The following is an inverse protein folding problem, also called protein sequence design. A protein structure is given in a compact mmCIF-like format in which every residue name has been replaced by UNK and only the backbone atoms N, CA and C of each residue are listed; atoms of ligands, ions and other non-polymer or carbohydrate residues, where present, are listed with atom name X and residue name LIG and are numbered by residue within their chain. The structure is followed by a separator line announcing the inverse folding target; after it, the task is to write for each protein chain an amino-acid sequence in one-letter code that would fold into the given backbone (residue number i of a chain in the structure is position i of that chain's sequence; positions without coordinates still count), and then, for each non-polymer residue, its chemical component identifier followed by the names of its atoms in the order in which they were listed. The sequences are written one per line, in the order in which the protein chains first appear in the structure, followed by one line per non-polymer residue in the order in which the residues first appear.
data_IF_051884643675
#
_entry.id   IF_051884643675
#
_cell.length_a   1.000
_cell.length_b   1.000
_cell.length_c   1.000
_cell.angle_alpha   90.00
_cell.angle_beta   90.00
_cell.angle_gamma   90.00
#
_symmetry.space_group_name_H-M   'P 1'
#
loop_
_entity.id
_entity.type
_entity.pdbx_description
1 polymer ?
#
# COMPACT_ATOMS: atom_id res chain seq x y z
N UNK A 1 -28.96 11.18 11.89
CA UNK A 1 -27.50 10.82 12.96
C UNK A 1 -27.06 12.20 13.03
N UNK A 2 -26.63 12.03 14.25
CA UNK A 2 -25.62 13.46 14.59
C UNK A 2 -24.72 14.22 14.03
N UNK A 3 -24.70 15.05 13.19
CA UNK A 3 -23.68 15.90 12.58
C UNK A 3 -22.24 15.39 12.33
N UNK A 4 -21.86 15.52 13.79
CA UNK A 4 -20.43 15.00 14.19
C UNK A 4 -19.50 13.87 13.39
N UNK A 5 -20.85 12.90 13.50
CA UNK A 5 -20.24 11.80 12.98
C UNK A 5 -20.36 11.41 11.96
N UNK A 6 -21.41 12.38 10.89
CA UNK A 6 -21.02 12.35 9.74
C UNK A 6 -19.67 13.11 9.12
N UNK A 7 -19.25 14.05 9.70
CA UNK A 7 -18.22 14.76 9.50
C UNK A 7 -17.01 13.85 9.40
N UNK A 8 -16.81 13.39 10.70
CA UNK A 8 -16.16 12.25 10.86
C UNK A 8 -15.78 11.11 10.10
N UNK A 9 -17.05 10.57 9.54
CA UNK A 9 -16.76 9.48 8.32
C UNK A 9 -15.92 10.18 7.15
N UNK A 10 -16.95 11.33 6.73
CA UNK A 10 -16.87 11.78 5.38
C UNK A 10 -14.31 12.34 5.61
N UNK A 11 -14.32 12.89 6.55
CA UNK A 11 -12.63 13.47 6.60
C UNK A 11 -12.15 12.19 6.33
N UNK A 12 -12.29 10.83 6.91
CA UNK A 12 -11.55 9.64 6.92
C UNK A 12 -11.96 9.17 5.49
N UNK A 13 -13.03 9.05 5.25
CA UNK A 13 -12.84 8.59 3.89
C UNK A 13 -12.56 9.42 2.90
N UNK A 14 -11.79 10.80 3.25
CA UNK A 14 -11.43 11.59 2.53
C UNK A 14 -9.87 10.87 2.47
N UNK A 15 -9.00 10.94 3.59
CA UNK A 15 -8.12 10.59 3.91
C UNK A 15 -7.47 9.49 3.04
N UNK A 16 -8.78 8.24 3.58
CA UNK A 16 -7.96 7.28 2.88
C UNK A 16 -8.44 6.97 1.44
N UNK A 17 -8.62 7.84 0.62
CA UNK A 17 -8.69 8.12 -0.97
C UNK A 17 -7.58 8.59 -1.66
N UNK A 18 -7.52 9.64 -0.61
CA UNK A 18 -5.98 10.21 -0.59
C UNK A 18 -4.70 9.82 -0.70
N UNK A 19 -4.40 8.90 0.34
CA UNK A 19 -3.74 7.62 0.99
C UNK A 19 -3.68 6.46 -0.27
N UNK A 20 -4.92 6.15 -0.50
CA UNK A 20 -4.91 5.14 -1.62
C UNK A 20 -3.96 5.34 -2.92
N UNK A 21 -4.54 6.33 -3.36
CA UNK A 21 -3.69 6.72 -4.42
C UNK A 21 -2.21 7.21 -4.49
N UNK A 22 -1.84 7.91 -3.47
CA UNK A 22 -0.72 7.68 -3.45
C UNK A 22 -0.18 6.40 -3.00
N UNK A 23 -0.78 5.33 -2.51
CA UNK A 23 -0.02 3.77 -2.28
C UNK A 23 0.14 3.36 -4.09
N UNK A 24 -0.44 3.88 -4.77
CA UNK A 24 0.15 3.39 -6.33
C UNK A 24 0.79 4.04 -7.17
N UNK A 25 1.24 4.81 -6.76
CA UNK A 25 2.83 5.54 -7.14
C UNK A 25 4.05 4.67 -6.67
N UNK A 26 3.83 4.06 -5.49
CA UNK A 26 4.94 3.69 -4.44
C UNK A 26 5.46 2.33 -4.93
N UNK A 27 4.20 1.42 -6.13
CA UNK A 27 5.44 0.41 -6.44
C UNK A 27 6.23 1.06 -7.75
N UNK A 28 6.39 2.05 -7.96
CA UNK A 28 7.37 2.41 -9.26
C UNK A 28 8.84 3.18 -8.06
N UNK A 29 8.30 3.31 -7.05
CA UNK A 29 9.49 3.44 -5.67
C UNK A 29 10.39 2.56 -5.70
N UNK A 30 9.60 1.30 -5.35
CA UNK A 30 9.95 0.08 -4.97
C UNK A 30 10.69 -0.24 -6.44
N UNK A 31 9.80 -0.18 -7.50
CA UNK A 31 10.51 -1.12 -8.71
C UNK A 31 11.74 -0.28 -9.21
N UNK A 32 12.27 0.99 -8.95
CA UNK A 32 13.20 2.07 -8.65
C UNK A 32 14.41 1.18 -8.17
N UNK A 33 13.94 1.03 -6.88
CA UNK A 33 14.95 0.48 -5.72
C UNK A 33 15.54 -0.75 -5.74
N UNK A 34 14.70 -1.59 -6.47
CA UNK A 34 14.93 -3.10 -6.74
C UNK A 34 15.65 -2.85 -8.27
N UNK A 35 15.59 -2.01 -9.33
CA UNK A 35 16.24 -1.55 -10.43
C UNK A 35 17.84 -0.90 -10.32
N UNK A 36 17.90 -0.28 -9.20
CA UNK A 36 19.00 0.27 -8.67
C UNK A 36 19.81 -0.82 -8.12
N UNK A 37 19.40 -1.91 -7.46
CA UNK A 37 20.15 -2.99 -6.59
C UNK A 37 20.34 -3.51 -7.89
N UNK A 38 19.89 -4.06 -8.74
CA UNK A 38 20.23 -4.88 -10.34
C UNK A 38 21.27 -4.43 -10.92
N UNK A 39 21.26 -3.43 -10.64
CA UNK A 39 22.21 -1.98 -11.70
C UNK A 39 23.14 -2.17 -11.15
N UNK A 40 23.16 -1.81 -10.11
CA UNK A 40 24.80 -1.61 -8.87
C UNK A 40 25.36 -3.23 -8.62
N UNK A 41 24.45 -4.12 -8.65
CA UNK A 41 24.91 -5.36 -7.86
C UNK A 41 25.63 -6.24 -9.62
N UNK A 42 24.69 -5.76 -10.45
CA UNK A 42 25.36 -6.77 -12.05
C UNK A 42 25.72 -5.80 -13.20
N UNK A 43 25.97 -4.40 -13.39
CA UNK A 43 26.96 -3.87 -13.85
C UNK A 43 28.23 -3.14 -13.09
N UNK A 44 27.71 -2.61 -12.19
CA UNK A 44 29.37 -2.31 -11.36
C UNK A 44 29.89 -2.91 -10.35
N UNK A 45 29.31 -3.99 -10.34
CA UNK A 45 29.42 -4.95 -9.73
C UNK A 45 30.24 -4.76 -7.70
N UNK A 46 29.35 -3.60 -7.57
CA UNK A 46 28.95 -3.14 -6.28
C UNK A 46 27.60 -3.44 -5.59
N UNK A 47 27.71 -4.71 -4.91
CA UNK A 47 26.34 -4.97 -4.20
C UNK A 47 25.97 -4.18 -2.81
N UNK A 48 24.38 -3.51 -3.14
CA UNK A 48 24.10 -2.80 -2.51
C UNK A 48 23.12 -4.00 -1.79
N UNK A 49 23.20 -4.35 -0.30
CA UNK A 49 23.09 -4.97 0.58
C UNK A 49 21.53 -4.28 1.24
N UNK A 50 21.16 -3.09 1.15
CA UNK A 50 19.94 -2.39 1.87
C UNK A 50 18.88 -2.76 0.85
N UNK A 51 18.97 -2.52 -0.37
CA UNK A 51 18.21 -2.40 -1.61
C UNK A 51 16.82 -3.54 -1.14
N UNK A 52 17.63 -4.89 -1.37
CA UNK A 52 15.97 -5.53 -0.33
C UNK A 52 15.32 -5.63 0.70
N UNK A 53 16.05 -4.73 1.87
CA UNK A 53 15.41 -4.84 3.23
C UNK A 53 14.63 -3.57 2.51
N UNK A 54 14.76 -2.50 1.76
CA UNK A 54 14.13 -1.25 1.18
C UNK A 54 13.07 -1.82 0.66
N UNK A 55 12.76 -2.79 -0.26
CA UNK A 55 11.78 -2.94 -0.93
C UNK A 55 11.07 -3.62 -0.62
N UNK A 56 11.16 -4.47 0.69
CA UNK A 56 10.33 -4.91 1.97
C UNK A 56 9.51 -3.99 2.47
N UNK A 57 10.25 -2.75 3.06
CA UNK A 57 9.86 -2.18 4.11
C UNK A 57 8.58 -1.05 2.86
N UNK A 58 9.06 -0.83 1.98
CA UNK A 58 8.06 0.06 1.15
C UNK A 58 6.79 -0.92 0.63
N UNK A 59 6.93 -2.05 0.39
CA UNK A 59 6.09 -3.17 -0.11
C UNK A 59 4.77 -3.00 1.68
N UNK A 60 5.54 -3.36 2.22
CA UNK A 60 4.94 -3.58 3.84
C UNK A 60 4.05 -2.07 3.89
N UNK A 61 4.78 -0.81 3.83
CA UNK A 61 4.03 0.20 3.83
C UNK A 61 2.80 0.61 2.53
N UNK A 62 3.20 0.16 1.29
CA UNK A 62 2.16 -0.20 0.47
C UNK A 62 0.92 -1.07 0.74
N UNK A 63 1.14 -2.49 1.10
CA UNK A 63 -0.40 -2.80 1.80
C UNK A 63 -1.34 -1.96 3.16
N UNK A 64 -0.27 -1.14 3.76
CA UNK A 64 -0.81 -0.71 4.92
C UNK A 64 -1.63 0.63 4.26
N UNK A 65 -0.92 1.04 3.68
CA UNK A 65 -1.61 2.45 2.94
C UNK A 65 -2.65 2.13 2.23
N UNK A 66 -2.38 1.36 1.07
CA UNK A 66 -3.58 1.21 0.10
C UNK A 66 -4.53 0.36 0.76
N UNK A 67 -4.26 -0.63 1.54
CA UNK A 67 -5.62 -1.48 2.43
C UNK A 67 -6.95 -0.82 3.13
N UNK A 68 -6.86 0.43 3.59
CA UNK A 68 -7.85 0.76 3.49
C UNK A 68 -9.12 1.98 2.19
N UNK A 69 -8.03 2.22 1.64
CA UNK A 69 -8.51 2.32 0.02
C UNK A 69 -9.15 1.14 -0.81
N UNK A 70 -8.85 -0.03 -0.96
CA UNK A 70 -9.19 -1.36 -1.46
C UNK A 70 -10.29 -1.56 -0.92
N UNK A 71 -10.77 -1.64 0.36
CA UNK A 71 -11.84 -1.68 1.04
C UNK A 71 -12.87 -0.93 0.56
N UNK A 72 -12.44 0.33 0.61
CA UNK A 72 -13.48 0.98 0.12
C UNK A 72 -14.08 1.11 -1.65
N UNK A 73 -13.58 0.21 -2.34
CA UNK A 73 -13.42 0.19 -3.59
C UNK A 73 -13.91 -1.43 -3.67
N UNK A 74 -14.45 -1.95 -2.46
CA UNK A 74 -14.35 -3.29 -2.53
C UNK A 74 -13.96 -3.90 -3.32
N UNK A 75 -12.74 -4.30 -3.50
CA UNK A 75 -11.72 -4.64 -4.34
C UNK A 75 -10.84 -5.67 -3.55
N UNK A 76 -10.59 -5.12 -2.45
CA UNK A 76 -10.00 -6.13 -1.40
C UNK A 76 -11.07 -7.51 -1.33
N UNK A 77 -10.22 -8.53 -1.51
CA UNK A 77 -10.98 -9.74 -1.73
C UNK A 77 -11.10 -10.06 0.08
N UNK A 78 -12.54 -10.11 0.46
CA UNK A 78 -12.75 -10.28 1.61
C UNK A 78 -12.95 -11.49 1.74
N UNK A 79 -11.57 -11.90 2.73
CA UNK A 79 -11.35 -13.31 3.21
C UNK A 79 -12.61 -14.08 4.28
N UNK A 80 -14.04 -13.29 3.84
CA UNK A 80 -15.48 -13.51 4.39
C UNK A 80 -15.52 -15.12 4.50
N UNK A 81 -14.96 -16.26 5.21
CA UNK A 81 -15.01 -17.54 5.55
C UNK A 81 -16.30 -17.82 6.38
N UNK A 82 -16.61 -16.97 6.70
CA UNK A 82 -17.90 -16.85 7.67
C UNK A 82 -19.76 -15.98 7.20
N UNK A 83 -19.65 -16.27 6.28
CA UNK A 83 -20.91 -16.05 5.76
C UNK A 83 -21.95 -17.01 4.95
N UNK A 84 -22.05 -17.76 5.84
CA UNK A 84 -23.80 -18.37 5.24
C UNK A 84 -24.27 -19.52 6.03
N UNK A 85 -25.06 -18.93 7.21
CA UNK A 85 -26.13 -20.06 7.81
C UNK A 85 -25.61 -20.75 9.42
N UNK A 86 -25.18 -19.65 10.54
CA UNK A 86 -25.90 -19.93 12.37
C UNK A 86 -26.98 -19.16 12.41
#
# INVERSE_FOLDING_TARGET
MPKFIVAYVKYVDYVSTKLGRLAMYTIFIMTGVLLLGSITRNILNMPLSWTVEMAQFILTGYYFIGGAYSMQLKEHVRMDLLYDHW
#
